data_IF_603560938075
#
_entry.id   IF_603560938075
#
_cell.length_a   1.000
_cell.length_b   1.000
_cell.length_c   1.000
_cell.angle_alpha   90.00
_cell.angle_beta   90.00
_cell.angle_gamma   90.00
#
_symmetry.space_group_name_H-M   'P 1'
#
loop_
_entity.id
_entity.type
_entity.pdbx_description
1 polymer ?
#
# COMPACT_ATOMS: atom_id res chain seq x y z
N UNK A 1 -10.16 0.78 -21.44
CA UNK A 1 -9.14 1.40 -20.19
C UNK A 1 -8.33 0.67 -20.57
N UNK A 2 -6.64 1.67 -20.66
CA UNK A 2 -5.46 1.62 -20.55
C UNK A 2 -4.84 0.69 -19.63
N UNK A 3 -4.29 -0.77 -20.25
CA UNK A 3 -3.85 -1.43 -19.74
C UNK A 3 -2.27 -0.80 -19.14
N UNK A 4 -2.56 -0.97 -17.89
CA UNK A 4 -0.58 -0.40 -16.84
C UNK A 4 -0.20 -1.51 -16.80
N UNK A 5 1.04 -1.64 -17.08
CA UNK A 5 1.72 -2.86 -16.13
C UNK A 5 2.99 -2.51 -15.04
N UNK A 6 2.67 -3.05 -13.82
CA UNK A 6 3.33 -2.85 -13.03
C UNK A 6 4.20 -3.97 -12.61
N UNK A 7 5.62 -3.47 -12.70
CA UNK A 7 6.39 -4.61 -12.14
C UNK A 7 7.07 -5.08 -11.19
N UNK A 8 6.34 -6.35 -10.29
CA UNK A 8 6.79 -6.31 -8.69
C UNK A 8 7.97 -7.79 -8.98
N UNK A 9 9.13 -7.42 -7.86
CA UNK A 9 9.75 -8.73 -7.82
C UNK A 9 8.93 -9.92 -6.77
N UNK A 10 9.66 -11.11 -6.91
CA UNK A 10 8.99 -12.55 -6.57
C UNK A 10 8.36 -12.34 -5.18
N UNK A 11 8.86 -11.60 -3.74
CA UNK A 11 8.59 -11.86 -2.65
C UNK A 11 7.61 -10.85 -2.50
N UNK A 12 7.07 -9.68 -3.37
CA UNK A 12 6.20 -8.80 -2.93
C UNK A 12 4.85 -9.28 -3.65
N UNK A 13 5.29 -10.20 -4.91
CA UNK A 13 3.98 -11.34 -5.56
C UNK A 13 3.30 -11.88 -4.39
N UNK A 14 4.49 -12.57 -4.06
CA UNK A 14 4.04 -13.58 -3.20
C UNK A 14 3.26 -13.06 -2.06
N UNK A 15 3.54 -11.64 -1.47
CA UNK A 15 2.85 -11.35 -0.32
C UNK A 15 1.30 -10.66 -0.79
N UNK A 16 1.05 -10.22 -1.90
CA UNK A 16 0.25 -9.86 -2.77
C UNK A 16 -0.54 -11.17 -2.92
N UNK A 17 -0.69 -12.40 -3.45
CA UNK A 17 -0.79 -13.64 -3.65
C UNK A 17 -1.34 -13.97 -2.21
N UNK A 18 -0.86 -13.78 -0.86
CA UNK A 18 -1.75 -14.33 0.44
C UNK A 18 -2.89 -13.02 1.01
N UNK A 19 -3.15 -12.24 0.67
CA UNK A 19 -3.77 -11.36 0.83
C UNK A 19 -4.55 -11.15 -0.33
N UNK A 20 -4.61 -11.89 -1.42
CA UNK A 20 -5.83 -11.86 -2.68
C UNK A 20 -6.31 -13.05 -2.11
N UNK A 21 -8.22 -12.87 -1.84
CA UNK A 21 -9.14 -14.11 -1.87
C UNK A 21 -8.84 -14.66 -2.80
N UNK A 22 -9.20 -15.87 -2.71
CA UNK A 22 -8.92 -17.13 -3.55
C UNK A 22 -10.00 -16.78 -4.52
N UNK A 23 -11.20 -16.45 -4.59
CA UNK A 23 -12.44 -16.10 -5.48
C UNK A 23 -12.12 -14.64 -6.25
N UNK A 24 -11.23 -13.96 -5.98
CA UNK A 24 -11.10 -12.78 -6.44
C UNK A 24 -10.42 -12.51 -7.27
N UNK A 25 -10.32 -11.76 -8.52
CA UNK A 25 -9.46 -11.66 -9.82
C UNK A 25 -8.56 -10.57 -8.78
N UNK A 26 -7.36 -10.16 -9.73
CA UNK A 26 -5.78 -8.98 -9.50
C UNK A 26 -6.84 -8.20 -9.30
N UNK A 27 -7.83 -7.71 -10.57
CA UNK A 27 -8.64 -6.48 -10.89
C UNK A 27 -9.29 -5.81 -9.99
N UNK A 28 -10.12 -6.96 -9.51
CA UNK A 28 -10.99 -6.74 -8.22
C UNK A 28 -9.97 -6.42 -6.57
N UNK A 29 -9.19 -7.62 -6.53
CA UNK A 29 -8.30 -7.40 -5.37
C UNK A 29 -7.58 -5.55 -5.16
N UNK A 30 -6.85 -5.47 -6.47
CA UNK A 30 -6.37 -4.11 -6.83
C UNK A 30 -7.76 -2.97 -6.22
N UNK A 31 -8.58 -2.98 -6.81
CA UNK A 31 -9.93 -1.95 -6.93
C UNK A 31 -9.81 -1.97 -5.22
N UNK A 32 -10.22 -2.97 -4.51
CA UNK A 32 -10.70 -3.55 -3.06
C UNK A 32 -9.66 -2.57 -2.56
N UNK A 33 -8.73 -2.98 -2.51
CA UNK A 33 -7.44 -2.23 -1.89
C UNK A 33 -6.97 -0.94 -2.10
N UNK A 34 -7.38 -0.04 -3.26
CA UNK A 34 -7.42 1.17 -3.66
C UNK A 34 -8.94 1.76 -3.29
N UNK A 35 -9.79 1.51 -3.29
CA UNK A 35 -11.16 1.95 -2.71
C UNK A 35 -10.51 2.87 -1.46
N UNK A 36 -10.91 3.75 -1.41
CA UNK A 36 -10.97 4.38 0.02
C UNK A 36 -11.53 3.81 0.98
N UNK A 37 -10.83 3.02 2.10
CA UNK A 37 -11.17 2.88 3.40
C UNK A 37 -11.56 4.28 3.43
N UNK A 38 -12.56 4.85 3.60
CA UNK A 38 -12.77 5.98 4.15
C UNK A 38 -11.30 7.08 3.53
N UNK A 39 -12.19 8.42 3.16
CA UNK A 39 -11.00 9.40 2.94
C UNK A 39 -10.19 9.53 4.31
N UNK A 40 -8.51 9.22 3.65
CA UNK A 40 -8.27 10.13 4.79
C UNK A 40 -8.34 11.61 4.84
N UNK A 41 -9.00 11.80 5.53
CA UNK A 41 -9.47 13.07 6.12
C UNK A 41 -7.96 13.96 6.50
N UNK A 42 -8.01 15.38 5.33
CA UNK A 42 -7.02 16.13 5.35
C UNK A 42 -6.68 16.68 7.14
N UNK A 43 -5.86 16.00 7.51
CA UNK A 43 -6.04 16.06 9.29
C UNK A 43 -6.20 14.59 10.33
N UNK A 44 -6.06 13.29 9.30
CA UNK A 44 -6.37 12.08 10.11
C UNK A 44 -4.94 11.99 11.34
N UNK A 45 -4.02 12.54 11.10
CA UNK A 45 -3.32 12.17 12.04
C UNK A 45 -2.76 13.55 12.91
N UNK A 46 -2.50 13.26 13.78
CA UNK A 46 -2.33 14.56 14.45
C UNK A 46 -0.67 14.97 14.12
N UNK A 47 -0.12 16.01 14.14
CA UNK A 47 0.96 16.39 13.75
C UNK A 47 2.38 15.44 14.06
N UNK A 48 2.31 14.90 15.46
CA UNK A 48 3.30 13.93 16.38
C UNK A 48 3.18 12.60 15.83
N UNK A 49 1.66 12.11 15.19
CA UNK A 49 1.72 10.44 14.21
C UNK A 49 2.38 11.34 12.90
N UNK A 50 2.21 11.85 12.23
CA UNK A 50 3.08 12.35 10.95
C UNK A 50 4.69 12.00 11.01
N UNK A 51 5.03 13.17 12.30
CA UNK A 51 6.49 12.90 12.58
C UNK A 51 7.07 11.99 12.73
N UNK A 52 6.16 10.84 13.44
CA UNK A 52 6.65 8.95 14.17
C UNK A 52 6.84 8.53 12.56
N UNK A 53 5.54 8.85 11.74
CA UNK A 53 5.99 8.18 10.55
C UNK A 53 6.80 8.55 9.60
N UNK A 54 7.42 10.01 9.65
CA UNK A 54 8.67 10.52 8.77
C UNK A 54 9.84 9.87 9.18
N UNK A 55 9.67 10.18 10.67
CA UNK A 55 11.33 9.80 11.54
C UNK A 55 11.55 8.13 11.24
N UNK A 56 10.52 6.92 11.06
CA UNK A 56 10.61 5.82 10.65
C UNK A 56 11.15 5.83 9.58
N UNK A 57 10.15 6.18 8.45
CA UNK A 57 10.99 6.38 6.47
C UNK A 57 12.09 7.19 6.76
N UNK A 58 12.98 7.93 7.67
CA UNK A 58 14.19 8.49 7.46
C UNK A 58 15.11 7.40 8.25
N UNK A 59 14.85 7.08 8.96
CA UNK A 59 15.93 6.42 9.92
C UNK A 59 15.85 4.53 9.03
N UNK A 60 14.94 4.02 7.88
CA UNK A 60 14.85 2.81 7.16
C UNK A 60 15.83 3.19 6.35
N UNK A 61 16.19 4.55 5.55
CA UNK A 61 17.08 5.30 4.75
C UNK A 61 18.04 5.64 4.87
N UNK A 62 18.87 5.58 6.23
CA UNK A 62 19.93 5.74 6.85
C UNK A 62 20.06 4.62 7.33
N UNK A 63 19.56 3.35 7.14
CA UNK A 63 20.49 1.81 7.56
C UNK A 63 20.87 1.40 6.02
N UNK A 64 20.28 1.43 5.19
CA UNK A 64 20.72 0.76 3.66
C UNK A 64 22.08 0.85 2.94
#
# INVERSE_FOLDING_TARGET
>A
MSRTSITVDAVTKERLDQLKRDDETWDEYLLRISEPEEPIEAGAWSDEEADRAKESIRKSRENW
#
